data_IF_088827946847
#
_entry.id   IF_088827946847
#
_cell.length_a   1.000
_cell.length_b   1.000
_cell.length_c   1.000
_cell.angle_alpha   90.00
_cell.angle_beta   90.00
_cell.angle_gamma   90.00
#
_symmetry.space_group_name_H-M   'P 1'
#
loop_
_entity.id
_entity.type
_entity.pdbx_description
1 polymer ?
#
# COMPACT_ATOMS: atom_id res chain seq x y z
N UNK A 1 7.33 -20.04 10.46
CA UNK A 1 5.95 -20.69 10.41
C UNK A 1 5.46 -21.27 11.75
N UNK A 2 4.38 -20.88 11.94
CA UNK A 2 3.83 -21.02 13.46
C UNK A 2 2.92 -22.21 13.77
N UNK A 3 3.38 -23.31 13.32
CA UNK A 3 2.50 -24.29 13.60
C UNK A 3 0.95 -24.72 14.04
N UNK A 4 0.40 -23.90 12.91
CA UNK A 4 -1.17 -23.76 13.41
C UNK A 4 -1.46 -23.34 14.83
N UNK A 5 -0.90 -22.56 15.38
CA UNK A 5 -1.37 -21.78 16.41
C UNK A 5 -1.42 -20.62 16.45
N UNK A 6 -1.96 -20.07 14.62
CA UNK A 6 -2.60 -18.88 14.48
C UNK A 6 -3.08 -19.02 13.22
N UNK A 7 -4.31 -18.10 13.07
CA UNK A 7 -5.04 -17.97 11.53
C UNK A 7 -4.77 -16.86 11.19
N UNK A 8 -4.56 -16.61 9.92
CA UNK A 8 -3.90 -15.26 9.86
C UNK A 8 -4.93 -15.16 8.47
N UNK A 9 -5.60 -13.82 8.24
CA UNK A 9 -6.78 -13.19 7.37
C UNK A 9 -6.50 -12.21 7.00
N UNK A 10 -6.27 -12.52 5.68
CA UNK A 10 -5.53 -11.01 4.86
C UNK A 10 -7.19 -10.85 4.41
N UNK A 11 -7.10 -9.42 4.00
CA UNK A 11 -7.86 -8.35 3.97
C UNK A 11 -7.08 -7.51 2.68
N UNK A 12 -7.75 -8.11 1.40
CA UNK A 12 -7.46 -7.50 -0.09
C UNK A 12 -8.36 -6.18 0.02
N UNK A 13 -7.87 -5.16 -0.54
CA UNK A 13 -8.37 -4.03 -0.89
C UNK A 13 -7.44 -3.62 -2.12
N UNK A 14 -9.17 -2.91 -2.92
CA UNK A 14 -8.79 -2.15 -4.12
C UNK A 14 -8.51 -1.09 -4.60
N UNK A 15 -7.93 -0.46 -4.53
CA UNK A 15 -7.32 1.01 -4.88
C UNK A 15 -7.73 1.48 -5.89
N UNK A 16 -8.97 2.14 -6.52
CA UNK A 16 -9.09 2.71 -7.95
C UNK A 16 -8.02 3.74 -8.82
N UNK A 17 -7.55 4.47 -8.24
CA UNK A 17 -6.65 5.44 -7.98
C UNK A 17 -5.72 5.87 -6.95
N UNK A 18 -4.43 6.19 -6.95
CA UNK A 18 -4.14 7.07 -6.03
C UNK A 18 -3.52 8.69 -7.17
N UNK A 19 -3.34 9.88 -6.43
CA UNK A 19 -2.94 10.86 -7.20
C UNK A 19 -1.41 10.81 -7.06
N UNK A 20 -1.13 12.36 -7.18
CA UNK A 20 0.43 11.84 -7.53
C UNK A 20 1.41 12.16 -6.35
N UNK A 21 2.21 11.33 -6.86
CA UNK A 21 3.30 11.19 -5.37
C UNK A 21 4.27 12.46 -5.01
N UNK A 22 4.21 12.80 -3.36
CA UNK A 22 5.52 13.80 -3.11
C UNK A 22 6.63 13.17 -2.55
N UNK A 23 7.51 13.95 -2.98
CA UNK A 23 8.75 13.85 -1.95
C UNK A 23 9.02 14.83 -1.15
N UNK A 24 9.80 14.44 0.27
CA UNK A 24 10.82 15.71 1.05
C UNK A 24 12.21 15.52 0.35
N UNK A 25 12.72 16.63 0.18
CA UNK A 25 14.00 17.18 -0.18
C UNK A 25 14.75 17.91 1.30
N UNK A 26 15.22 17.26 2.17
CA UNK A 26 15.63 18.29 3.28
C UNK A 26 14.45 18.84 3.88
N UNK A 27 14.55 20.37 3.92
CA UNK A 27 13.45 20.94 4.39
C UNK A 27 11.82 21.59 3.84
N UNK A 28 12.22 20.78 2.53
CA UNK A 28 11.26 20.85 1.43
C UNK A 28 10.34 19.63 1.21
N UNK A 29 9.10 20.39 0.53
CA UNK A 29 8.45 19.10 -0.02
C UNK A 29 7.67 19.99 -1.20
N UNK A 30 7.57 18.52 -2.40
CA UNK A 30 7.77 18.75 -3.41
C UNK A 30 6.37 17.88 -4.25
N UNK A 31 5.81 18.16 -5.24
CA UNK A 31 5.39 17.28 -5.80
C UNK A 31 5.46 16.73 -7.11
N UNK A 32 5.68 15.79 -7.18
CA UNK A 32 6.27 15.12 -8.47
C UNK A 32 5.89 15.40 -9.77
N UNK A 33 4.60 15.95 -9.89
CA UNK A 33 3.80 16.65 -10.93
C UNK A 33 2.82 15.51 -11.31
N UNK A 34 3.30 14.58 -12.33
CA UNK A 34 2.11 13.13 -12.47
C UNK A 34 2.71 11.73 -12.23
N UNK A 35 4.40 11.52 -11.49
CA UNK A 35 5.17 10.79 -11.19
C UNK A 35 4.47 9.93 -10.18
N UNK A 36 4.27 9.25 -10.14
CA UNK A 36 3.65 8.16 -9.15
C UNK A 36 2.10 8.02 -9.28
N UNK A 37 1.57 8.97 -10.05
CA UNK A 37 -0.07 8.44 -9.71
C UNK A 37 -0.01 7.19 -10.78
N UNK A 38 -0.84 6.09 -10.34
CA UNK A 38 -1.37 5.45 -11.37
C UNK A 38 -3.09 4.77 -11.16
N UNK A 39 -3.60 3.91 -11.68
CA UNK A 39 -4.89 3.48 -12.15
C UNK A 39 -5.32 1.78 -11.58
N UNK A 40 -5.52 1.99 -10.64
CA UNK A 40 -5.68 0.07 -9.80
C UNK A 40 -4.65 -0.02 -8.80
N UNK A 41 -5.22 -0.31 -7.84
CA UNK A 41 -3.49 -1.23 -7.08
C UNK A 41 -4.60 -2.38 -5.54
N UNK A 42 -4.12 -3.38 -6.17
CA UNK A 42 -4.77 -4.34 -4.81
C UNK A 42 -3.77 -4.46 -3.72
N UNK A 43 -4.08 -3.56 -2.74
CA UNK A 43 -2.85 -3.83 -1.32
C UNK A 43 -3.83 -4.63 -0.43
N UNK A 44 -3.23 -5.31 0.86
CA UNK A 44 -3.93 -5.97 1.68
C UNK A 44 -2.80 -5.49 3.49
N UNK A 45 -4.55 -6.03 4.37
CA UNK A 45 -3.69 -6.12 5.51
C UNK A 45 -4.37 -7.29 5.79
N UNK A 46 -3.29 -8.14 6.79
CA UNK A 46 -3.46 -9.40 7.56
C UNK A 46 -3.15 -9.70 9.02
N UNK A 47 -4.77 -9.66 9.27
CA UNK A 47 -4.79 -10.13 10.90
C UNK A 47 -4.22 -11.45 11.61
N UNK A 48 -3.52 -11.34 12.12
CA UNK A 48 -3.28 -12.74 13.15
C UNK A 48 -3.58 -13.19 14.17
N UNK A 49 -4.73 -14.00 14.42
CA UNK A 49 -5.84 -14.63 15.30
C UNK A 49 -4.93 -15.68 16.25
N UNK A 50 -4.97 -15.58 17.06
CA UNK A 50 -4.89 -16.97 17.91
C UNK A 50 -6.10 -18.12 18.32
N UNK A 51 -5.69 -18.98 17.26
CA UNK A 51 -6.33 -20.69 17.82
C UNK A 51 -6.85 -20.95 18.98
N UNK A 52 -5.95 -20.64 19.65
CA UNK A 52 -6.47 -20.59 21.29
C UNK A 52 -8.09 -20.44 21.89
N UNK A 53 -7.83 -19.13 21.64
CA UNK A 53 -8.81 -17.69 22.56
C UNK A 53 -9.77 -16.75 21.64
N UNK A 54 -9.17 -16.65 20.14
CA UNK A 54 -9.59 -15.91 19.09
C UNK A 54 -9.34 -14.70 19.36
N UNK A 55 -8.30 -14.19 19.89
CA UNK A 55 -7.68 -12.79 20.63
C UNK A 55 -6.41 -12.77 19.19
N UNK A 56 -7.00 -11.25 18.50
CA UNK A 56 -6.31 -10.58 17.81
C UNK A 56 -4.54 -10.53 18.21
N UNK A 57 -3.80 -11.15 17.66
CA UNK A 57 -1.83 -10.95 18.08
C UNK A 57 -1.10 -9.70 17.69
N UNK A 58 -1.35 -10.09 16.42
CA UNK A 58 -0.70 -8.73 15.68
C UNK A 58 -1.67 -8.62 14.15
N UNK A 59 -1.04 -7.10 14.10
CA UNK A 59 -1.05 -6.84 11.97
C UNK A 59 -0.60 -6.86 11.66
N UNK A 60 -0.40 -7.49 10.68
CA UNK A 60 0.70 -6.88 9.26
C UNK A 60 -0.19 -5.98 7.98
N UNK A 61 0.48 -4.76 7.83
CA UNK A 61 0.49 -3.99 6.88
C UNK A 61 1.34 -3.60 6.17
N UNK A 62 0.88 -3.76 4.89
CA UNK A 62 1.52 -4.11 3.03
C UNK A 62 1.85 -2.86 3.04
N UNK A 63 3.38 -2.35 2.89
CA UNK A 63 4.01 -1.29 2.12
C UNK A 63 4.86 -1.33 1.12
N UNK A 64 4.04 -1.22 0.16
CA UNK A 64 4.63 -1.36 -1.45
C UNK A 64 4.84 -3.17 -1.76
N UNK A 65 6.76 -3.47 -1.73
CA UNK A 65 7.12 -4.78 -1.94
C UNK A 65 7.29 -5.70 -0.60
N UNK A 66 6.93 -5.40 0.35
CA UNK A 66 6.99 -5.96 2.20
C UNK A 66 6.22 -4.90 2.98
N UNK A 67 6.18 -5.08 4.37
CA UNK A 67 5.00 -4.75 4.98
C UNK A 67 5.87 -4.77 6.62
N UNK A 68 4.50 -4.49 7.38
CA UNK A 68 5.50 -4.19 9.30
C UNK A 68 4.64 -5.00 9.93
N UNK A 69 5.03 -5.92 10.75
CA UNK A 69 4.36 -6.27 11.69
C UNK A 69 4.31 -5.46 13.19
N UNK A 70 3.03 -5.07 13.66
CA UNK A 70 2.46 -4.33 14.84
C UNK A 70 1.48 -5.48 16.05
N UNK A 71 2.60 -5.30 16.88
CA UNK A 71 1.43 -6.25 18.03
C UNK A 71 0.21 -5.51 18.41
N UNK A 72 -1.02 -6.17 18.59
CA UNK A 72 -2.55 -5.98 19.07
C UNK A 72 -2.25 -4.81 20.12
N UNK A 73 -1.45 -5.08 20.97
CA UNK A 73 -1.38 -3.50 21.82
C UNK A 73 -1.17 -2.36 21.31
N UNK A 74 -0.46 -1.94 20.14
CA UNK A 74 -0.16 -1.16 19.71
C UNK A 74 -0.69 -0.90 18.52
N UNK A 75 -1.44 -1.00 18.52
CA UNK A 75 -2.78 -0.93 17.62
C UNK A 75 -3.63 0.42 17.65
N UNK A 76 -4.44 1.47 16.63
CA UNK A 76 -5.49 1.70 17.33
C UNK A 76 -6.79 1.34 16.97
N UNK A 77 -7.65 1.23 17.51
CA UNK A 77 -9.16 0.65 17.42
C UNK A 77 -10.02 1.57 17.45
N UNK A 78 -10.89 1.85 16.66
CA UNK A 78 -11.94 2.17 16.44
C UNK A 78 -13.88 1.75 16.69
N UNK A 79 -14.99 1.95 16.99
CA UNK A 79 -15.58 1.54 17.74
C UNK A 79 -15.54 0.26 17.87
N UNK A 80 -14.87 -0.24 19.31
CA UNK A 80 -14.89 -1.15 20.31
C UNK A 80 -13.74 -1.82 19.85
N UNK A 81 -13.12 -2.82 19.10
CA UNK A 81 -12.45 -4.10 18.53
C UNK A 81 -12.09 -3.86 17.26
N UNK A 82 -12.35 -2.90 16.64
CA UNK A 82 -11.75 -2.94 14.48
C UNK A 82 -10.70 -2.19 14.96
N UNK A 83 -9.57 -2.80 14.39
CA UNK A 83 -8.37 -2.48 14.65
C UNK A 83 -8.18 -0.97 13.06
N UNK A 84 -7.70 -0.18 13.35
CA UNK A 84 -7.16 0.80 12.12
C UNK A 84 -5.82 0.25 10.98
N UNK A 85 -6.34 0.52 10.18
CA UNK A 85 -5.06 1.03 9.03
C UNK A 85 -5.24 1.94 8.69
N UNK A 86 -4.42 2.79 8.05
CA UNK A 86 -4.10 4.27 7.79
C UNK A 86 -3.60 4.15 6.22
N UNK A 87 -3.96 4.31 5.38
CA UNK A 87 -3.58 4.34 3.86
C UNK A 87 -2.75 5.50 3.28
N UNK A 88 -1.23 5.52 3.17
CA UNK A 88 -0.96 6.46 2.21
C UNK A 88 -1.96 7.53 0.99
N UNK A 89 -1.85 8.62 1.66
CA UNK A 89 -2.05 9.83 0.47
C UNK A 89 -1.21 9.21 -0.50
N UNK A 90 -1.64 9.93 -1.93
CA UNK A 90 -1.26 9.10 -3.01
C UNK A 90 -0.58 8.06 -2.88
N UNK A 91 -0.71 7.38 -2.23
CA UNK A 91 0.17 5.91 -2.33
C UNK A 91 -0.91 4.80 -1.75
N UNK A 92 -0.34 3.89 -1.81
CA UNK A 92 -1.12 2.27 -1.33
C UNK A 92 -0.78 1.53 -0.08
N UNK A 93 0.54 1.62 0.24
CA UNK A 93 1.06 1.77 1.62
C UNK A 93 -0.02 1.62 2.68
N UNK A 94 0.10 0.93 3.43
CA UNK A 94 -0.66 0.74 4.66
C UNK A 94 0.21 0.75 5.94
N UNK A 95 -0.52 1.85 6.96
CA UNK A 95 0.40 1.72 8.15
C UNK A 95 -0.49 1.93 9.41
N UNK A 96 0.16 1.44 10.32
CA UNK A 96 -0.32 1.17 12.19
C UNK A 96 -0.70 2.23 12.82
N UNK A 97 -0.32 3.34 12.32
CA UNK A 97 -0.31 4.90 12.78
C UNK A 97 -0.16 6.01 11.77
N UNK A 98 -1.16 7.14 12.30
CA UNK A 98 -0.93 7.94 11.25
C UNK A 98 0.44 9.03 11.36
N UNK A 99 0.49 9.77 10.68
CA UNK A 99 1.55 10.41 10.61
C UNK A 99 2.47 10.48 8.93
N UNK A 100 3.84 10.42 9.13
CA UNK A 100 5.03 11.06 7.97
C UNK A 100 5.77 9.44 7.48
N UNK A 101 5.88 8.74 6.86
CA UNK A 101 6.62 7.39 6.22
C UNK A 101 7.30 7.92 5.50
N UNK A 102 8.93 8.23 5.41
CA UNK A 102 9.56 8.40 4.28
C UNK A 102 10.09 7.26 4.03
N UNK A 103 9.74 7.47 2.50
CA UNK A 103 10.69 6.03 1.55
C UNK A 103 11.96 6.85 1.10
N UNK A 104 12.87 6.74 1.77
CA UNK A 104 14.18 6.97 1.02
C UNK A 104 15.70 6.98 2.28
N UNK A 105 16.27 8.04 2.37
CA UNK A 105 17.57 8.07 2.79
C UNK A 105 17.52 9.60 3.97
N UNK A 106 16.98 9.16 5.46
CA UNK A 106 17.32 10.30 5.97
C UNK A 106 16.19 11.20 5.69
N UNK A 107 16.66 12.53 5.35
CA UNK A 107 15.23 13.80 5.36
C UNK A 107 14.92 14.09 3.32
N UNK A 108 15.12 12.70 3.09
CA UNK A 108 15.18 13.02 1.45
C UNK A 108 14.40 11.35 0.76
N UNK A 109 13.32 11.62 0.64
CA UNK A 109 12.76 10.60 0.17
C UNK A 109 11.23 10.62 -0.12
N UNK A 110 10.68 9.99 -1.09
CA UNK A 110 8.84 9.81 -0.99
C UNK A 110 8.05 10.12 -0.23
N UNK A 111 7.50 11.01 0.07
CA UNK A 111 6.14 10.89 1.43
C UNK A 111 5.14 10.13 1.46
N UNK A 112 4.90 8.59 2.52
CA UNK A 112 3.33 8.10 2.93
C UNK A 112 3.10 9.14 4.00
N UNK A 113 2.15 9.89 3.37
CA UNK A 113 1.34 10.76 4.56
C UNK A 113 0.17 10.12 5.25
N UNK A 114 -0.18 9.60 6.10
CA UNK A 114 -1.15 9.18 6.76
C UNK A 114 -1.61 9.77 7.82
N UNK A 115 -3.09 9.81 7.67
CA UNK A 115 -3.95 10.18 8.81
C UNK A 115 -5.15 10.11 8.47
N UNK A 116 -6.38 10.38 9.84
CA UNK A 116 -7.62 10.49 9.71
C UNK A 116 -8.42 11.62 8.87
N UNK A 117 -9.13 11.28 7.86
CA UNK A 117 -9.90 11.53 7.32
C UNK A 117 -11.44 11.82 7.38
N UNK A 118 -12.22 12.52 6.62
CA UNK A 118 -13.64 12.63 6.88
C UNK A 118 -14.42 11.04 6.65
N UNK A 119 -13.94 10.63 5.85
CA UNK A 119 -14.62 9.41 5.13
C UNK A 119 -13.35 8.28 5.27
N UNK A 120 -13.95 7.17 6.09
CA UNK A 120 -13.01 5.76 5.82
C UNK A 120 -14.17 4.83 5.38
N UNK A 121 -12.94 3.28 5.48
CA UNK A 121 -13.88 1.89 4.88
C UNK A 121 -14.02 0.93 5.99
N UNK A 122 -15.13 0.76 6.15
CA UNK A 122 -15.49 -0.45 7.43
C UNK A 122 -15.37 -1.93 6.35
N UNK A 123 -14.38 -2.58 6.51
CA UNK A 123 -13.94 -3.34 5.86
C UNK A 123 -14.71 -4.74 6.49
N UNK A 124 -15.26 -4.46 7.14
CA UNK A 124 -15.77 -5.53 7.79
C UNK A 124 -17.42 -5.76 7.80
N UNK A 125 -17.77 -4.60 7.11
CA UNK A 125 -19.33 -4.64 7.16
C UNK A 125 -19.44 -5.31 5.77
N UNK A 126 -18.76 -5.08 4.37
CA UNK A 126 -19.41 -5.92 3.60
C UNK A 126 -17.98 -6.76 3.23
N UNK A 127 -17.83 -7.51 2.72
CA UNK A 127 -17.01 -8.61 2.45
C UNK A 127 -17.11 -9.42 0.74
N UNK A 128 -16.53 -10.13 0.26
CA UNK A 128 -16.27 -11.17 -0.44
C UNK A 128 -15.16 -12.42 -0.01
N UNK A 129 -15.09 -13.29 0.55
CA UNK A 129 -14.45 -14.18 0.23
C UNK A 129 -13.44 -14.90 -0.57
N UNK A 130 -12.51 -14.60 -1.00
CA UNK A 130 -11.52 -14.94 -2.57
C UNK A 130 -11.03 -15.75 -2.39
N UNK A 131 -10.35 -16.39 -1.01
CA UNK A 131 -9.47 -17.97 -0.84
C UNK A 131 -9.78 -18.34 0.63
N UNK A 132 -10.23 -19.59 0.28
CA UNK A 132 -10.73 -20.04 1.63
C UNK A 132 -10.60 -21.57 0.68
N UNK A 133 -10.23 -22.33 0.04
CA UNK A 133 -10.05 -23.47 -0.35
C UNK A 133 -10.28 -24.95 0.87
N UNK A 134 -9.58 -24.88 1.80
CA UNK A 134 -9.94 -25.82 3.03
C UNK A 134 -11.60 -25.67 3.51
N UNK A 135 -12.17 -25.13 3.03
CA UNK A 135 -13.90 -24.92 3.18
C UNK A 135 -14.46 -25.97 2.15
N UNK A 136 -13.58 -26.26 1.25
CA UNK A 136 -14.21 -27.08 0.53
C UNK A 136 -15.71 -26.73 -0.89
N UNK A 137 -16.44 -27.61 -0.74
CA UNK A 137 -17.49 -27.29 -1.71
C UNK A 137 -18.32 -26.21 -1.15
N UNK A 138 -18.38 -25.33 -0.11
CA UNK A 138 -18.75 -24.20 0.23
C UNK A 138 -18.52 -22.90 0.09
N UNK A 139 -17.25 -23.21 -0.83
CA UNK A 139 -16.03 -21.99 -1.07
C UNK A 139 -16.19 -21.89 -2.80
N UNK A 140 -16.81 -20.82 -3.58
CA UNK A 140 -16.91 -20.89 -4.99
C UNK A 140 -16.07 -19.51 -5.36
N UNK A 141 -14.65 -19.92 -5.92
CA UNK A 141 -13.74 -18.82 -6.30
C UNK A 141 -14.06 -17.65 -7.21
N UNK A 142 -14.08 -16.62 -6.78
CA UNK A 142 -14.65 -15.38 -7.97
C UNK A 142 -13.98 -15.70 -9.14
N UNK A 143 -14.68 -15.81 -10.19
CA UNK A 143 -13.62 -15.93 -11.33
C UNK A 143 -13.16 -14.65 -12.19
N UNK A 144 -13.25 -13.64 -11.24
CA UNK A 144 -12.25 -12.35 -11.92
C UNK A 144 -10.72 -12.31 -11.08
N UNK A 145 -10.70 -12.97 -10.13
CA UNK A 145 -9.65 -13.57 -9.37
C UNK A 145 -8.59 -14.07 -10.22
N UNK A 146 -8.84 -14.58 -11.48
CA UNK A 146 -8.04 -15.26 -12.50
C UNK A 146 -7.69 -14.21 -13.41
N UNK A 147 -7.84 -13.01 -13.36
CA UNK A 147 -7.71 -11.60 -14.90
C UNK A 147 -6.59 -11.14 -13.98
N UNK A 148 -5.62 -11.72 -15.24
CA UNK A 148 -3.75 -11.80 -15.28
C UNK A 148 -3.62 -10.33 -15.66
N UNK A 149 -4.26 -9.65 -15.84
CA UNK A 149 -3.96 -8.45 -16.97
C UNK A 149 -4.40 -7.33 -15.92
N UNK A 150 -3.83 -6.17 -16.15
CA UNK A 150 -3.56 -4.51 -15.81
C UNK A 150 -5.10 -4.19 -15.52
N UNK A 151 -4.95 -3.76 -14.42
CA UNK A 151 -6.61 -3.47 -13.79
C UNK A 151 -6.52 -1.53 -14.32
N UNK A 152 -7.88 -1.36 -14.93
CA UNK A 152 -7.84 0.21 -15.18
C UNK A 152 -7.12 0.69 -16.74
N UNK A 153 -7.29 2.04 -16.52
CA UNK A 153 -6.74 2.55 -18.05
C UNK A 153 -4.73 2.56 -18.08
N UNK A 154 -4.46 2.38 -19.48
CA UNK A 154 -2.83 2.98 -18.77
C UNK A 154 -2.89 4.27 -19.61
N UNK A 155 -2.12 5.05 -18.95
CA UNK A 155 -2.00 6.68 -18.93
C UNK A 155 -0.20 6.05 -19.02
N UNK A 156 0.01 7.39 -20.24
CA UNK A 156 0.96 7.66 -20.62
C UNK A 156 1.96 9.06 -20.43
N UNK A 157 2.67 9.31 -20.02
CA UNK A 157 3.57 10.35 -19.71
C UNK A 157 4.68 10.36 -20.15
N UNK A 158 5.53 11.52 -20.59
CA UNK A 158 6.97 11.23 -20.85
C UNK A 158 7.41 11.39 -19.52
N UNK A 159 8.00 11.02 -18.34
CA UNK A 159 8.68 10.96 -17.26
C UNK A 159 10.01 12.27 -17.06
N UNK A 160 10.40 11.93 -17.92
CA UNK A 160 11.56 12.82 -18.25
C UNK A 160 10.98 14.84 -18.51
N UNK A 161 9.94 14.78 -19.09
CA UNK A 161 9.09 15.99 -19.38
C UNK A 161 8.47 16.25 -17.77
N UNK A 162 8.25 15.61 -16.97
CA UNK A 162 7.46 16.10 -15.64
C UNK A 162 8.71 16.40 -14.29
N UNK A 163 9.84 15.52 -15.00
CA UNK A 163 11.14 15.81 -14.53
C UNK A 163 11.74 17.24 -14.55
N UNK A 164 11.74 17.53 -15.56
CA UNK A 164 11.75 18.81 -16.26
C UNK A 164 10.65 20.09 -15.69
N UNK A 165 9.59 19.54 -15.52
CA UNK A 165 8.59 20.53 -15.51
C UNK A 165 9.12 21.45 -14.13
N UNK A 166 9.29 20.12 -12.81
CA UNK A 166 9.58 20.21 -11.58
C UNK A 166 10.79 20.89 -11.57
N UNK A 167 12.08 20.35 -12.19
CA UNK A 167 13.63 20.89 -11.89
C UNK A 167 13.46 22.59 -12.39
N UNK A 168 12.54 22.93 -13.66
CA UNK A 168 12.39 24.46 -13.59
C UNK A 168 12.22 25.00 -12.76
N UNK A 169 11.43 24.51 -11.42
CA UNK A 169 10.95 25.41 -10.65
C UNK A 169 11.29 25.47 -9.47
N UNK A 170 12.93 24.54 -9.23
CA UNK A 170 13.67 23.87 -8.27
C UNK A 170 14.97 25.01 -8.58
N UNK A 171 15.51 25.94 -7.38
CA UNK A 171 16.78 26.73 -7.44
C UNK A 171 18.08 25.44 -7.34
N UNK A 172 19.09 25.72 -7.78
CA UNK A 172 20.27 24.77 -8.21
C UNK A 172 20.49 23.89 -7.49
N UNK A 173 20.61 24.13 -5.83
CA UNK A 173 21.01 22.68 -5.06
C UNK A 173 19.89 22.30 -4.83
N UNK A 174 18.23 22.69 -4.62
CA UNK A 174 17.54 21.52 -5.14
C UNK A 174 16.92 20.39 -6.12
N UNK A 175 16.92 21.40 -7.32
CA UNK A 175 17.39 20.44 -8.45
C UNK A 175 18.09 19.06 -8.61
N UNK A 176 19.27 19.46 -8.41
CA UNK A 176 20.27 18.16 -8.05
C UNK A 176 19.47 17.16 -7.01
N UNK A 177 19.15 17.77 -5.97
CA UNK A 177 18.70 16.84 -5.01
C UNK A 177 17.44 15.93 -5.28
N UNK A 178 16.55 16.77 -5.77
CA UNK A 178 14.80 16.00 -6.68
C UNK A 178 15.61 15.32 -7.84
N UNK A 179 16.38 15.43 -8.50
CA UNK A 179 17.30 14.17 -9.46
C UNK A 179 17.74 13.40 -8.53
N UNK A 180 18.46 13.79 -7.44
CA UNK A 180 18.96 12.30 -6.88
C UNK A 180 17.45 11.44 -6.32
N UNK A 181 16.55 12.39 -5.83
CA UNK A 181 15.23 11.66 -5.41
C UNK A 181 14.80 10.52 -6.50
N UNK A 182 14.37 11.55 -8.19
CA UNK A 182 13.85 10.64 -8.71
C UNK A 182 14.13 9.30 -9.54
N UNK A 183 16.00 9.82 -9.53
CA UNK A 183 16.92 8.69 -9.89
C UNK A 183 17.14 7.58 -9.11
N UNK A 184 16.66 7.49 -7.94
CA UNK A 184 16.62 6.47 -6.78
C UNK A 184 14.90 5.82 -6.69
N UNK A 185 13.98 6.37 -7.22
CA UNK A 185 12.46 5.81 -6.68
C UNK A 185 12.47 4.29 -7.94
N UNK A 186 11.68 3.84 -7.05
CA UNK A 186 11.58 2.07 -7.49
C UNK A 186 11.00 2.43 -8.97
N UNK A 187 11.55 1.50 -9.95
CA UNK A 187 10.99 1.45 -11.36
C UNK A 187 9.08 1.41 -11.22
N UNK A 188 8.72 1.25 -10.31
CA UNK A 188 7.29 0.54 -10.20
C UNK A 188 6.86 2.19 -9.73
N UNK A 189 7.08 3.04 -9.23
CA UNK A 189 6.88 4.68 -8.98
C UNK A 189 6.65 5.34 -10.63
N UNK A 190 7.72 5.08 -11.83
CA UNK A 190 7.91 5.71 -12.74
C UNK A 190 6.81 5.31 -13.85
N UNK A 191 6.04 4.52 -13.73
CA UNK A 191 5.13 3.87 -14.74
C UNK A 191 3.78 4.08 -14.48
N UNK A 192 2.75 4.56 -15.26
CA UNK A 192 1.68 4.01 -14.62
C UNK A 192 0.84 3.22 -15.35
N UNK A 193 1.01 1.77 -14.88
CA UNK A 193 0.35 0.95 -14.81
C UNK A 193 -0.23 0.25 -13.92
N UNK A 194 -1.80 0.18 -13.67
CA UNK A 194 -2.05 -0.75 -12.95
C UNK A 194 -1.75 -2.21 -12.60
N UNK A 195 -1.62 -3.07 -11.32
CA UNK A 195 -1.15 -4.14 -11.64
C UNK A 195 -1.67 -5.18 -12.03
N UNK A 196 -1.60 -6.38 -11.79
CA UNK A 196 -2.08 -7.65 -11.81
C UNK A 196 -2.81 -7.61 -10.66
N UNK A 197 -4.19 -8.91 -10.83
CA UNK A 197 -4.63 -9.16 -9.99
C UNK A 197 -4.37 -9.99 -8.83
N UNK A 198 -5.00 -9.84 -7.41
CA UNK A 198 -4.00 -9.92 -5.84
C UNK A 198 -3.69 -11.21 -6.20
N UNK A 199 -3.93 -12.44 -7.03
CA UNK A 199 -3.40 -13.60 -7.03
C UNK A 199 -2.28 -13.96 -8.07
N UNK A 200 -2.00 -12.68 -8.68
CA UNK A 200 -0.55 -12.56 -9.17
C UNK A 200 0.36 -11.60 -8.55
N UNK A 201 -0.07 -11.18 -6.78
CA UNK A 201 0.83 -10.77 -6.02
C UNK A 201 1.95 -11.77 -5.63
N UNK A 202 2.88 -11.68 -4.88
CA UNK A 202 3.85 -12.86 -4.91
C UNK A 202 3.80 -12.64 -3.12
N UNK A 203 2.86 -11.83 -2.45
CA UNK A 203 2.13 -11.85 -1.01
C UNK A 203 0.84 -13.11 -1.07
N UNK A 204 -0.26 -13.07 -2.78
CA UNK A 204 -1.11 -14.02 -2.35
C UNK A 204 -0.77 -15.25 -1.42
N UNK A 205 0.29 -15.90 -2.00
CA UNK A 205 0.54 -17.21 -1.07
C UNK A 205 1.76 -17.60 0.18
N UNK A 206 1.60 -18.08 1.13
CA UNK A 206 2.77 -17.95 1.90
C UNK A 206 2.85 -16.93 3.24
N UNK A 207 3.86 -16.69 4.00
CA UNK A 207 3.79 -16.11 5.36
C UNK A 207 3.40 -14.70 4.74
N UNK A 208 3.51 -13.66 5.18
CA UNK A 208 3.67 -12.15 5.08
C UNK A 208 5.19 -11.73 5.08
N UNK A 209 5.98 -11.07 4.17
CA UNK A 209 7.52 -10.52 4.24
C UNK A 209 7.59 -9.33 5.06
N UNK A 210 8.36 -9.61 6.29
CA UNK A 210 9.01 -8.07 6.37
C UNK A 210 10.32 -7.82 6.22
#
# INVERSE_FOLDING_TARGET
>A
MFGGTFTDVAIWLFYPFNGPARAKVEFFNISLGKIGEHVGDWEHVTLRISNFNGELKSMYFSQHSKGVWADASDLEYENGNKPVAYSSLHGHASYPNQGLVLQGNGSIGIRNDSGKGKSFMDTGAKFLVVDAKYLGPVYVEPPWLNYSRKWGPKISYSIEDEIRKVGKVLPGKLKSAFEKVVNSLPREVLGEEGPTGPKMKDSWTGDERS
#
